data_IF_775850474634
#
_entry.id   IF_775850474634
#
_cell.length_a   1.000
_cell.length_b   1.000
_cell.length_c   1.000
_cell.angle_alpha   90.00
_cell.angle_beta   90.00
_cell.angle_gamma   90.00
#
_symmetry.space_group_name_H-M   'P 1'
#
loop_
_entity.id
_entity.type
_entity.pdbx_description
1 polymer ?
#
# COMPACT_ATOMS: atom_id res chain seq x y z
N UNK A 1 -33.02 -51.55 -16.84
CA UNK A 1 -32.52 -50.89 -16.03
C UNK A 1 -31.34 -49.94 -16.17
N UNK A 2 -32.18 -48.45 -15.72
CA UNK A 2 -31.32 -47.02 -16.10
C UNK A 2 -29.97 -47.54 -14.71
N UNK A 3 -28.92 -46.96 -14.81
CA UNK A 3 -28.11 -46.58 -13.94
C UNK A 3 -28.12 -44.98 -14.39
N UNK A 4 -28.43 -44.08 -13.09
CA UNK A 4 -28.75 -42.28 -13.16
C UNK A 4 -27.06 -42.30 -12.90
N UNK A 5 -26.24 -41.96 -13.84
CA UNK A 5 -24.78 -41.37 -13.24
C UNK A 5 -24.90 -40.06 -12.48
N UNK A 6 -25.02 -40.39 -11.39
CA UNK A 6 -24.97 -38.70 -10.10
C UNK A 6 -23.90 -37.97 -10.67
N UNK A 7 -25.00 -36.69 -10.69
CA UNK A 7 -23.68 -35.37 -10.80
C UNK A 7 -22.82 -34.75 -10.10
N UNK A 8 -22.21 -35.59 -8.75
CA UNK A 8 -22.15 -34.14 -7.56
C UNK A 8 -20.65 -34.21 -7.28
N UNK A 9 -19.73 -35.02 -7.99
CA UNK A 9 -18.72 -34.70 -8.10
C UNK A 9 -17.75 -33.13 -8.67
N UNK A 10 -18.52 -32.84 -9.52
CA UNK A 10 -17.76 -31.35 -9.89
C UNK A 10 -18.08 -30.33 -9.44
N UNK A 11 -18.94 -29.74 -8.43
CA UNK A 11 -19.53 -28.89 -7.41
C UNK A 11 -18.79 -28.22 -6.83
N UNK A 12 -18.08 -29.24 -5.86
CA UNK A 12 -16.79 -29.21 -4.76
C UNK A 12 -15.63 -28.64 -5.13
N UNK A 13 -15.45 -29.02 -5.81
CA UNK A 13 -13.64 -28.98 -6.63
C UNK A 13 -13.95 -27.25 -7.62
N UNK A 14 -15.15 -27.00 -8.51
CA UNK A 14 -15.42 -25.87 -8.89
C UNK A 14 -15.44 -24.55 -7.98
N UNK A 15 -16.35 -24.14 -6.74
CA UNK A 15 -15.88 -23.07 -5.72
C UNK A 15 -14.34 -23.00 -4.77
N UNK A 16 -13.96 -24.48 -4.72
CA UNK A 16 -12.77 -24.15 -4.08
C UNK A 16 -11.49 -23.36 -4.83
N UNK A 17 -11.45 -23.53 -6.77
CA UNK A 17 -10.48 -23.30 -7.34
C UNK A 17 -10.93 -21.45 -7.47
N UNK A 18 -12.19 -21.19 -7.70
CA UNK A 18 -12.76 -20.24 -7.41
C UNK A 18 -12.80 -18.97 -6.32
N UNK A 19 -13.19 -19.73 -5.04
CA UNK A 19 -12.41 -19.10 -3.90
C UNK A 19 -10.56 -18.61 -3.74
N UNK A 20 -10.23 -19.68 -4.49
CA UNK A 20 -8.58 -19.62 -4.65
C UNK A 20 -8.17 -18.62 -5.64
N UNK A 21 -8.69 -18.40 -6.69
CA UNK A 21 -8.93 -17.39 -7.55
C UNK A 21 -8.89 -15.87 -6.86
N UNK A 22 -10.05 -16.38 -6.42
CA UNK A 22 -10.70 -14.83 -5.78
C UNK A 22 -9.27 -14.41 -4.77
N UNK A 23 -9.21 -15.25 -4.00
CA UNK A 23 -7.80 -15.06 -2.48
C UNK A 23 -6.80 -14.52 -3.53
N UNK A 24 -6.13 -15.29 -4.74
CA UNK A 24 -5.40 -14.74 -4.62
C UNK A 24 -5.35 -13.50 -5.54
N UNK A 25 -6.41 -12.80 -6.38
CA UNK A 25 -6.78 -11.57 -7.04
C UNK A 25 -6.64 -10.76 -5.26
N UNK A 26 -7.27 -10.66 -4.44
CA UNK A 26 -7.66 -9.62 -3.59
C UNK A 26 -5.99 -9.82 -2.68
N UNK A 27 -5.38 -11.00 -2.53
CA UNK A 27 -3.84 -10.68 -1.94
C UNK A 27 -3.27 -10.07 -2.99
N UNK A 28 -3.03 -10.03 -4.61
CA UNK A 28 -2.54 -9.08 -5.27
C UNK A 28 -2.48 -7.76 -5.52
N UNK A 29 -3.99 -7.33 -5.11
CA UNK A 29 -4.33 -6.17 -5.15
C UNK A 29 -3.76 -5.40 -4.17
N UNK A 30 -3.91 -6.15 -3.02
CA UNK A 30 -3.45 -5.91 -1.52
C UNK A 30 -2.00 -5.39 -1.37
N UNK A 31 -1.25 -6.51 -1.92
CA UNK A 31 0.05 -6.33 -1.94
C UNK A 31 0.78 -5.42 -2.85
N UNK A 32 -0.17 -4.94 -4.53
CA UNK A 32 0.06 -3.90 -5.28
C UNK A 32 -0.16 -2.15 -4.34
N UNK A 33 -1.35 -2.31 -3.33
CA UNK A 33 -1.52 -1.35 -2.41
C UNK A 33 0.05 -1.04 -1.46
N UNK A 34 0.32 -1.98 -0.75
CA UNK A 34 1.76 -1.97 0.14
C UNK A 34 2.85 -1.64 -0.19
N UNK A 35 2.99 -2.21 -1.78
CA UNK A 35 4.04 -1.38 -2.40
C UNK A 35 3.98 -0.13 -2.72
N UNK A 36 2.64 0.78 -3.28
CA UNK A 36 2.72 2.27 -3.29
C UNK A 36 3.00 2.89 -2.20
N UNK A 37 2.71 2.06 -0.84
CA UNK A 37 3.08 2.34 0.46
C UNK A 37 4.59 3.18 0.58
N UNK A 38 5.48 1.43 0.46
CA UNK A 38 6.62 1.59 0.30
C UNK A 38 7.23 2.69 -0.36
N UNK A 39 7.01 2.70 -1.89
CA UNK A 39 7.66 3.65 -2.75
C UNK A 39 7.28 5.26 -2.43
N UNK A 40 5.99 5.10 -1.70
CA UNK A 40 5.81 6.55 -1.54
C UNK A 40 6.98 7.06 -0.02
N UNK A 41 6.78 6.34 0.70
CA UNK A 41 7.66 6.15 2.07
C UNK A 41 9.30 6.16 1.73
N UNK A 42 9.89 5.35 0.54
CA UNK A 42 11.07 5.50 0.44
C UNK A 42 11.78 6.78 -0.59
N UNK A 43 10.62 7.36 -1.23
CA UNK A 43 10.99 8.42 -1.91
C UNK A 43 11.16 9.93 -1.50
N UNK A 44 10.33 9.64 -0.42
CA UNK A 44 11.02 11.27 0.51
C UNK A 44 11.84 11.03 1.69
N UNK A 45 12.61 9.62 1.99
CA UNK A 45 13.95 8.91 2.53
C UNK A 45 14.76 9.74 1.44
N UNK A 46 14.97 9.21 0.54
CA UNK A 46 15.72 9.91 -0.60
C UNK A 46 15.82 10.92 -0.72
N UNK A 47 14.93 11.52 -1.01
CA UNK A 47 14.54 13.44 -1.14
C UNK A 47 15.38 13.90 0.00
N UNK A 48 14.87 13.41 1.09
CA UNK A 48 15.70 13.98 2.66
C UNK A 48 17.29 13.84 2.52
N UNK A 49 17.40 12.65 2.46
CA UNK A 49 19.39 12.54 2.32
C UNK A 49 19.92 12.94 0.73
N UNK A 50 19.26 13.19 -0.31
CA UNK A 50 19.90 13.85 -1.13
C UNK A 50 19.78 15.55 -0.84
N UNK A 51 18.22 16.20 -0.51
CA UNK A 51 18.23 17.43 0.44
C UNK A 51 19.54 17.86 1.08
N UNK A 52 19.81 17.00 1.79
CA UNK A 52 20.71 16.58 3.05
C UNK A 52 21.89 17.46 2.14
N UNK A 53 21.99 16.57 1.14
CA UNK A 53 23.26 17.31 0.42
C UNK A 53 23.54 18.65 -0.70
N UNK A 54 22.05 19.11 -1.13
CA UNK A 54 22.02 20.26 -1.81
C UNK A 54 22.01 21.41 -0.53
N UNK A 55 21.70 21.25 1.06
CA UNK A 55 21.30 22.09 1.77
C UNK A 55 21.87 21.60 3.38
N UNK A 56 23.59 21.90 3.16
CA UNK A 56 24.29 21.43 4.15
C UNK A 56 24.00 21.82 4.90
N UNK A 57 23.45 23.40 5.30
CA UNK A 57 23.36 23.98 6.28
C UNK A 57 22.25 23.55 7.08
N UNK A 58 20.88 22.72 6.42
CA UNK A 58 20.30 22.02 7.08
C UNK A 58 19.86 20.29 7.49
N UNK A 59 21.25 19.67 7.04
CA UNK A 59 21.20 18.49 6.74
C UNK A 59 20.74 17.47 7.97
N UNK A 60 21.15 17.81 8.81
CA UNK A 60 20.22 17.27 9.83
C UNK A 60 18.86 17.53 9.87
N UNK A 61 18.08 18.59 10.15
CA UNK A 61 16.71 18.51 10.09
C UNK A 61 16.43 18.15 9.00
N UNK A 62 16.66 17.57 7.83
CA UNK A 62 16.14 17.36 6.88
C UNK A 62 16.46 15.80 6.66
N UNK A 63 17.20 14.93 7.54
CA UNK A 63 17.19 13.96 7.49
C UNK A 63 16.06 13.42 8.77
N UNK A 64 16.42 14.05 9.53
CA UNK A 64 15.11 13.63 11.07
C UNK A 64 14.17 14.09 10.21
N UNK A 65 13.68 14.84 9.16
CA UNK A 65 12.29 14.93 9.29
C UNK A 65 11.99 14.04 8.00
N UNK A 66 13.22 13.33 7.29
CA UNK A 66 12.80 12.38 6.28
C UNK A 66 12.70 10.76 6.74
N UNK A 67 13.23 10.90 7.74
CA UNK A 67 13.37 9.51 8.89
C UNK A 67 11.42 9.71 9.57
N UNK A 68 11.43 10.94 9.53
CA UNK A 68 9.80 10.98 10.46
C UNK A 68 8.53 10.69 9.47
N UNK A 69 9.16 11.25 8.71
CA UNK A 69 8.44 11.17 6.99
C UNK A 69 7.75 9.42 7.13
N UNK A 70 8.99 8.80 6.71
CA UNK A 70 9.07 6.87 6.62
C UNK A 70 7.87 6.43 7.83
N UNK A 71 8.66 6.89 9.14
CA UNK A 71 8.39 6.21 10.34
C UNK A 71 6.57 6.39 10.67
N UNK A 72 6.48 7.51 10.15
CA UNK A 72 4.72 8.25 10.39
C UNK A 72 3.81 7.60 8.98
N UNK A 73 4.20 7.27 7.76
CA UNK A 73 4.01 6.92 6.64
C UNK A 73 3.61 5.05 6.87
N UNK A 74 4.77 4.78 6.71
CA UNK A 74 5.08 3.21 7.51
C UNK A 74 4.02 2.38 8.31
N UNK A 75 3.88 3.29 9.69
CA UNK A 75 2.72 2.96 10.60
C UNK A 75 1.45 3.24 10.07
N UNK A 76 1.14 4.46 9.31
CA UNK A 76 -0.25 5.09 9.12
C UNK A 76 -0.49 3.32 7.84
N UNK A 77 0.15 3.77 7.04
CA UNK A 77 -0.37 2.86 6.00
C UNK A 77 -0.54 0.73 6.08
N UNK A 78 0.92 0.54 7.13
CA UNK A 78 0.66 -0.86 8.17
C UNK A 78 -0.59 -1.40 8.84
N UNK A 79 -1.13 -0.17 9.56
CA UNK A 79 -2.26 0.26 10.00
C UNK A 79 -3.47 -0.02 9.35
N UNK A 80 -3.70 0.49 8.05
CA UNK A 80 -4.82 0.62 7.00
C UNK A 80 -4.49 -0.80 6.53
N UNK A 81 -3.33 -1.44 5.73
CA UNK A 81 -3.13 -2.61 4.82
C UNK A 81 -4.07 -3.69 6.43
N UNK A 82 -3.81 -3.89 7.33
CA UNK A 82 -4.27 -4.59 8.65
C UNK A 82 -5.52 -4.66 8.77
N UNK A 83 -6.34 -3.20 8.35
CA UNK A 83 -7.67 -2.82 8.16
C UNK A 83 -8.48 -3.59 7.18
N UNK A 84 -7.61 -3.51 6.30
CA UNK A 84 -8.47 -4.19 4.94
C UNK A 84 -8.23 -6.05 4.71
N UNK A 85 -7.11 -6.59 5.50
CA UNK A 85 -7.20 -7.86 4.91
C UNK A 85 -8.46 -8.62 6.11
N UNK A 86 -9.31 -8.19 6.86
CA UNK A 86 -10.07 -8.42 7.78
C UNK A 86 -11.25 -7.34 8.29
N UNK A 87 -12.75 -7.38 6.97
CA UNK A 87 -13.01 -6.07 7.29
C UNK A 87 -14.10 -6.37 8.57
N UNK A 88 -13.82 -7.33 10.02
CA UNK A 88 -14.36 -6.95 10.98
C UNK A 88 -13.25 -6.30 11.61
N UNK A 89 -12.25 -6.00 11.75
CA UNK A 89 -11.14 -5.01 12.39
C UNK A 89 -11.84 -3.96 11.94
N UNK A 90 -12.39 -3.18 10.71
CA UNK A 90 -12.90 -2.17 11.06
C UNK A 90 -13.61 -1.84 11.69
N UNK A 91 -13.72 -1.25 12.73
CA UNK A 91 -14.08 -0.91 13.95
C UNK A 91 -14.39 0.58 13.96
N UNK A 92 -15.17 1.10 14.88
CA UNK A 92 -15.03 3.14 15.02
C UNK A 92 -13.97 3.28 15.28
N UNK A 93 -13.33 2.72 16.46
CA UNK A 93 -12.13 3.25 16.83
C UNK A 93 -11.08 2.61 16.34
N UNK A 94 -11.16 1.58 15.64
CA UNK A 94 -9.93 1.33 14.58
C UNK A 94 -10.22 2.68 13.90
N UNK A 95 -10.93 3.08 13.06
CA UNK A 95 -11.23 4.29 12.59
C UNK A 95 -10.59 5.59 12.93
N UNK A 96 -10.82 5.67 13.99
CA UNK A 96 -10.17 6.60 14.69
C UNK A 96 -8.70 7.16 15.14
N UNK A 97 -8.24 5.73 15.15
CA UNK A 97 -6.85 5.79 14.74
C UNK A 97 -6.07 5.71 13.56
N UNK A 98 -6.79 4.65 12.17
CA UNK A 98 -6.43 5.20 11.23
C UNK A 98 -6.61 6.64 10.51
N UNK A 99 -7.29 7.44 11.37
CA UNK A 99 -7.79 9.17 10.96
C UNK A 99 -6.71 9.65 11.67
N UNK A 100 -6.22 9.52 13.21
CA UNK A 100 -5.00 10.33 13.59
C UNK A 100 -3.64 9.41 12.86
N UNK A 101 -3.18 8.18 12.49
CA UNK A 101 -2.00 8.25 11.94
C UNK A 101 -2.05 9.31 10.41
N UNK A 102 -3.07 8.76 10.37
CA UNK A 102 -2.92 9.88 8.36
C UNK A 102 -2.57 11.23 9.11
N UNK A 103 -3.46 11.74 10.03
CA UNK A 103 -2.58 13.63 10.10
C UNK A 103 -1.67 13.66 10.69
N UNK A 104 -1.07 12.43 10.98
CA UNK A 104 0.61 12.60 11.54
C UNK A 104 1.49 12.24 10.54
N UNK A 105 1.01 11.56 9.68
CA UNK A 105 2.03 11.18 8.58
C UNK A 105 1.99 12.38 7.53
N UNK A 106 0.63 12.83 7.15
CA UNK A 106 0.84 14.07 6.57
C UNK A 106 1.49 15.00 7.00
N UNK A 107 0.87 15.33 8.37
CA UNK A 107 2.16 16.81 9.05
C UNK A 107 3.60 16.26 8.95
N UNK A 108 3.71 15.15 9.00
CA UNK A 108 5.34 14.91 8.59
C UNK A 108 5.75 14.98 7.37
N UNK A 109 4.76 14.45 6.63
CA UNK A 109 5.04 15.26 4.70
C UNK A 109 5.34 16.28 4.83
N UNK A 110 4.42 17.03 4.97
CA UNK A 110 4.14 18.56 4.77
C UNK A 110 5.38 19.46 5.84
N UNK A 111 5.73 19.15 6.64
CA UNK A 111 7.20 19.63 7.21
C UNK A 111 8.64 19.18 6.50
N UNK A 112 8.54 18.13 5.61
CA UNK A 112 9.71 17.93 4.82
C UNK A 112 9.20 18.50 3.49
N UNK A 113 8.44 18.88 3.10
CA UNK A 113 8.13 19.59 2.08
C UNK A 113 8.64 20.99 2.15
N UNK A 114 8.31 21.61 3.67
CA UNK A 114 8.88 23.17 3.61
C UNK A 114 10.18 23.17 3.64
N UNK A 115 11.28 21.83 4.49
CA UNK A 115 12.30 21.94 4.18
C UNK A 115 12.86 21.85 2.68
N UNK A 116 12.08 21.53 1.72
CA UNK A 116 12.54 20.91 0.53
C UNK A 116 12.38 22.07 -0.88
N UNK A 117 10.92 22.33 -0.40
CA UNK A 117 10.23 23.36 -1.55
C UNK A 117 9.22 22.33 -2.22
N UNK A 118 8.20 21.63 -1.48
CA UNK A 118 7.08 20.92 -2.56
C UNK A 118 7.11 19.63 -2.60
N UNK A 119 5.74 18.91 -3.23
CA UNK A 119 5.53 17.85 -3.80
C UNK A 119 6.47 17.45 -5.31
N UNK A 120 6.55 16.27 -5.18
CA UNK A 120 6.85 15.56 -6.15
C UNK A 120 6.32 14.35 -7.45
N UNK A 121 6.46 14.86 -8.75
CA UNK A 121 5.45 14.12 -9.84
C UNK A 121 6.26 12.61 -10.19
N UNK A 122 7.12 12.47 -9.08
CA UNK A 122 7.82 10.75 -9.04
C UNK A 122 7.32 10.35 -8.19
N UNK A 123 6.56 10.83 -7.11
CA UNK A 123 5.68 9.91 -6.51
C UNK A 123 4.20 9.40 -7.31
N UNK A 124 3.94 10.05 -7.98
CA UNK A 124 2.54 9.58 -8.58
C UNK A 124 3.31 9.03 -9.53
N UNK A 125 4.33 8.98 -10.61
CA UNK A 125 4.99 8.07 -11.55
C UNK A 125 5.10 7.00 -11.01
N UNK A 126 5.61 6.68 -10.24
CA UNK A 126 5.88 5.05 -9.03
C UNK A 126 5.09 4.50 -8.73
N UNK A 127 3.88 5.41 -8.67
CA UNK A 127 2.73 4.62 -8.31
C UNK A 127 1.64 4.25 -9.33
N UNK A 128 2.02 5.03 -10.21
CA UNK A 128 1.30 4.41 -11.54
C UNK A 128 1.86 3.58 -11.92
N UNK A 129 3.39 2.88 -12.82
CA UNK A 129 4.14 2.07 -12.33
C UNK A 129 3.53 0.55 -11.87
N UNK A 130 3.46 0.67 -10.61
CA UNK A 130 2.64 -0.55 -9.61
C UNK A 130 1.60 -0.66 -9.62
N UNK A 131 0.49 -0.10 -10.20
CA UNK A 131 -0.88 -0.23 -10.93
C UNK A 131 -0.62 -0.64 -11.80
N UNK A 132 0.20 -0.41 -12.73
CA UNK A 132 0.33 -0.84 -14.45
C UNK A 132 0.87 -1.91 -13.85
N UNK A 133 1.61 -2.94 -12.77
CA UNK A 133 2.18 -4.28 -13.22
C UNK A 133 0.69 -4.76 -12.70
N UNK A 134 0.16 -4.50 -11.52
CA UNK A 134 -1.00 -5.37 -10.56
C UNK A 134 -1.96 -6.10 -11.97
N UNK A 135 -2.26 -4.30 -12.61
CA UNK A 135 -3.37 -4.92 -13.56
C UNK A 135 -2.81 -5.96 -14.78
N UNK A 136 -1.90 -5.72 -15.47
CA UNK A 136 -1.54 -6.92 -16.55
C UNK A 136 -1.28 -8.35 -15.76
N UNK A 137 -0.74 -8.42 -14.97
CA UNK A 137 -0.37 -9.54 -13.91
C UNK A 137 -1.99 -10.09 -13.44
N UNK A 138 -2.66 -9.57 -13.14
CA UNK A 138 -4.39 -9.92 -12.91
C UNK A 138 -5.26 -10.41 -14.20
N UNK A 139 -4.64 -9.31 -15.64
CA UNK A 139 -5.57 -9.48 -17.18
C UNK A 139 -4.50 -10.74 -17.24
N UNK A 140 -3.40 -11.19 -17.16
CA UNK A 140 -2.38 -12.20 -17.85
C UNK A 140 -3.38 -13.59 -17.23
N UNK A 141 -3.46 -13.72 -15.97
CA UNK A 141 -3.78 -15.05 -15.12
C UNK A 141 -5.06 -14.58 -15.50
N UNK A 142 -5.99 -14.03 -15.94
CA UNK A 142 -7.63 -13.68 -15.99
C UNK A 142 -8.04 -14.29 -14.38
N UNK A 143 -7.46 -13.34 -13.83
CA UNK A 143 -8.37 -12.71 -12.34
C UNK A 143 -9.61 -11.66 -12.30
#
# INVERSE_FOLDING_TARGET
MNQEQSPIANREVSGDRECQRKNARDNLIHAGEFTKIENTAIVYVLRGWFGALIRPENATEIVQASDDVWAAQTLFEHFDSELNSDSTTRTRESRRVLAELKARAEAAQEHLNQLLGGDTDEDERINQLTDKEVKEVLKKLGL
#
